data_IF_869167074284
#
_entry.id   IF_869167074284
#
_cell.length_a   1.000
_cell.length_b   1.000
_cell.length_c   1.000
_cell.angle_alpha   90.00
_cell.angle_beta   90.00
_cell.angle_gamma   90.00
#
_symmetry.space_group_name_H-M   'P 1'
#
loop_
_entity.id
_entity.type
_entity.pdbx_description
1 polymer ?
#
# COMPACT_ATOMS: atom_id res chain seq x y z
N UNK A 1 -39.32 -18.86 -21.78
CA UNK A 1 -39.39 -17.70 -21.53
C UNK A 1 -38.34 -17.11 -21.59
N UNK A 2 -36.87 -17.29 -21.61
CA UNK A 2 -35.39 -16.17 -21.72
C UNK A 2 -35.34 -15.58 -22.67
N UNK A 3 -36.11 -14.76 -23.33
CA UNK A 3 -35.96 -14.00 -23.63
C UNK A 3 -36.42 -11.80 -23.23
N UNK A 4 -36.94 -11.88 -21.81
CA UNK A 4 -37.55 -10.87 -21.12
C UNK A 4 -36.58 -10.49 -20.21
N UNK A 5 -35.61 -10.31 -19.82
CA UNK A 5 -34.58 -10.15 -19.15
C UNK A 5 -33.45 -9.32 -19.95
N UNK A 6 -33.66 -8.75 -20.64
CA UNK A 6 -32.60 -7.54 -21.16
C UNK A 6 -32.16 -6.14 -20.03
N UNK A 7 -31.84 -6.68 -19.24
CA UNK A 7 -31.62 -5.20 -18.14
C UNK A 7 -30.94 -4.70 -18.83
N UNK A 8 -31.42 -3.15 -18.68
CA UNK A 8 -30.93 -1.81 -19.12
C UNK A 8 -29.44 -2.12 -18.91
N UNK A 9 -28.47 -1.97 -19.46
CA UNK A 9 -26.76 -2.11 -19.33
C UNK A 9 -27.14 -0.90 -18.98
N UNK A 10 -26.97 -0.28 -17.74
CA UNK A 10 -25.93 1.11 -17.36
C UNK A 10 -24.69 1.18 -17.76
N UNK A 11 -25.15 2.23 -18.75
CA UNK A 11 -23.70 2.88 -19.38
C UNK A 11 -22.93 3.97 -18.16
N UNK A 12 -21.65 3.72 -17.61
CA UNK A 12 -20.94 4.57 -17.29
C UNK A 12 -19.59 5.27 -17.88
N UNK A 13 -19.74 6.58 -18.22
CA UNK A 13 -19.09 6.87 -18.98
C UNK A 13 -17.31 7.45 -17.93
N UNK A 14 -16.25 6.58 -17.93
CA UNK A 14 -15.14 6.86 -17.72
C UNK A 14 -13.85 7.33 -18.62
N UNK A 15 -13.28 8.00 -17.93
CA UNK A 15 -11.61 7.89 -18.95
C UNK A 15 -10.74 7.04 -18.32
N UNK A 16 -10.02 6.32 -17.50
CA UNK A 16 -9.67 5.49 -17.28
C UNK A 16 -10.73 4.53 -16.34
N UNK A 17 -10.20 3.18 -16.78
CA UNK A 17 -10.61 1.67 -15.80
C UNK A 17 -9.62 1.13 -15.53
N UNK A 18 -9.75 0.85 -14.12
CA UNK A 18 -8.64 0.24 -13.40
C UNK A 18 -9.44 -1.03 -12.93
N UNK A 19 -9.10 -2.39 -13.79
CA UNK A 19 -9.28 -4.05 -12.91
C UNK A 19 -8.12 -4.12 -12.06
N UNK A 20 -9.20 -4.28 -10.74
CA UNK A 20 -8.53 -4.58 -9.68
C UNK A 20 -8.10 -3.66 -8.29
N UNK A 21 -9.39 -3.92 -7.53
CA UNK A 21 -9.54 -3.61 -6.36
C UNK A 21 -8.22 -3.70 -4.95
N UNK A 22 -7.18 -4.17 -5.83
CA UNK A 22 -5.96 -4.33 -4.35
C UNK A 22 -5.19 -2.52 -4.36
N UNK A 23 -4.11 -2.98 -3.47
CA UNK A 23 -3.48 -1.43 -3.28
C UNK A 23 -3.19 -1.11 -4.39
N UNK A 24 -2.70 -1.79 -5.62
CA UNK A 24 -2.34 -0.97 -6.74
C UNK A 24 -2.82 -0.56 -7.41
N UNK A 25 -4.28 -1.00 -7.62
CA UNK A 25 -5.36 -0.53 -8.17
C UNK A 25 -5.82 0.76 -7.18
N UNK A 26 -5.95 0.72 -6.48
CA UNK A 26 -6.80 1.80 -5.65
C UNK A 26 -5.37 3.55 -5.49
N UNK A 27 -4.33 3.07 -5.42
CA UNK A 27 -3.16 4.11 -5.61
C UNK A 27 -3.38 4.66 -7.16
N UNK A 28 -3.35 3.92 -7.90
CA UNK A 28 -3.49 4.00 -9.11
C UNK A 28 -4.61 4.86 -9.43
N UNK A 29 -5.82 4.84 -8.91
CA UNK A 29 -7.39 5.46 -8.69
C UNK A 29 -6.44 6.66 -8.22
N UNK A 30 -6.38 6.88 -6.87
CA UNK A 30 -6.27 8.03 -6.24
C UNK A 30 -5.65 9.14 -6.92
N UNK A 31 -4.22 8.30 -7.48
CA UNK A 31 -2.90 9.55 -7.95
C UNK A 31 -3.57 10.06 -9.97
N UNK A 32 -4.56 9.44 -10.19
CA UNK A 32 -5.74 9.81 -11.58
C UNK A 32 -6.66 10.45 -11.61
N UNK A 33 -7.21 10.17 -10.43
CA UNK A 33 -8.34 10.98 -10.12
C UNK A 33 -8.48 12.49 -9.68
N UNK A 34 -7.47 13.12 -10.01
CA UNK A 34 -7.15 14.68 -9.88
C UNK A 34 -7.53 15.26 -11.06
N UNK A 35 -7.15 14.65 -12.13
CA UNK A 35 -7.66 15.09 -13.61
C UNK A 35 -7.87 14.54 -14.69
N UNK A 36 -8.40 12.74 -13.83
CA UNK A 36 -9.62 12.02 -14.86
C UNK A 36 -10.67 11.19 -13.74
N UNK A 37 -11.72 10.92 -15.09
CA UNK A 37 -12.84 9.88 -13.84
C UNK A 37 -12.19 8.76 -13.95
N UNK A 38 -12.61 7.92 -12.77
CA UNK A 38 -12.28 7.02 -13.00
C UNK A 38 -13.00 5.60 -12.34
N UNK A 39 -12.64 4.69 -13.03
CA UNK A 39 -13.72 3.12 -12.59
C UNK A 39 -12.86 2.38 -12.16
N UNK A 40 -12.62 1.68 -11.04
CA UNK A 40 -12.54 0.69 -10.54
C UNK A 40 -13.27 -0.96 -10.44
N UNK A 41 -12.65 -1.53 -11.31
CA UNK A 41 -13.86 -3.23 -11.27
C UNK A 41 -13.06 -3.98 -10.34
N UNK A 42 -13.50 -4.73 -9.96
CA UNK A 42 -13.18 -5.82 -9.02
C UNK A 42 -14.23 -7.19 -9.32
N UNK A 43 -13.50 -8.27 -9.41
CA UNK A 43 -14.06 -9.14 -9.81
C UNK A 43 -15.08 -10.00 -8.74
N UNK A 44 -15.08 -9.51 -7.78
CA UNK A 44 -15.71 -10.14 -6.51
C UNK A 44 -15.60 -8.94 -5.37
N UNK A 45 -16.21 -9.07 -4.22
CA UNK A 45 -16.19 -7.99 -3.54
C UNK A 45 -14.50 -7.55 -3.24
N UNK A 46 -14.33 -5.94 -3.20
CA UNK A 46 -13.41 -5.03 -2.63
C UNK A 46 -12.43 -5.96 -1.98
N UNK A 47 -12.38 -6.69 -0.90
CA UNK A 47 -11.66 -7.36 -0.02
C UNK A 47 -11.41 -8.61 -0.12
N UNK A 48 -11.99 -8.97 -1.22
CA UNK A 48 -11.50 -10.29 -1.77
C UNK A 48 -9.63 -10.17 -2.27
N UNK A 49 -9.24 -9.12 -2.32
CA UNK A 49 -7.71 -9.35 -2.70
C UNK A 49 -6.47 -9.50 -1.58
N UNK A 50 -5.76 -9.77 -2.21
CA UNK A 50 -4.57 -10.83 -1.93
C UNK A 50 -3.98 -9.24 -0.84
N UNK A 51 -4.49 -8.39 -0.57
CA UNK A 51 -3.41 -6.94 0.21
C UNK A 51 -4.45 -6.93 1.12
N UNK A 52 -5.84 -6.97 1.06
CA UNK A 52 -6.82 -7.15 3.20
C UNK A 52 -6.19 -8.63 3.58
N UNK A 53 -5.14 -9.48 3.23
CA UNK A 53 -5.00 -10.85 3.69
C UNK A 53 -3.69 -10.51 4.11
N UNK A 54 -2.74 -9.65 4.06
CA UNK A 54 -1.72 -9.45 4.00
C UNK A 54 -1.31 -9.38 5.59
N UNK A 55 -0.73 -10.02 6.17
CA UNK A 55 -0.16 -9.83 7.34
C UNK A 55 1.21 -9.26 8.02
N UNK A 56 2.27 -9.13 6.80
CA UNK A 56 3.58 -8.92 6.60
C UNK A 56 3.47 -6.94 6.85
N UNK A 57 4.56 -6.82 7.11
CA UNK A 57 4.83 -5.46 7.03
C UNK A 57 5.52 -4.93 5.58
N UNK A 58 5.96 -3.27 5.49
CA UNK A 58 6.22 -3.01 4.52
C UNK A 58 7.88 -2.81 4.35
N UNK A 59 8.74 -2.94 3.84
CA UNK A 59 10.41 -2.80 4.12
C UNK A 59 10.48 -1.40 3.13
N UNK A 60 10.70 -0.55 3.83
CA UNK A 60 11.75 0.36 3.11
C UNK A 60 13.02 1.27 4.35
N UNK A 61 14.08 1.49 3.35
CA UNK A 61 15.09 2.21 3.96
C UNK A 61 14.66 3.78 4.50
N UNK A 62 14.47 3.87 6.08
CA UNK A 62 14.35 5.20 6.70
C UNK A 62 14.93 5.43 7.94
N UNK A 63 15.73 4.83 8.12
CA UNK A 63 16.90 4.98 9.00
C UNK A 63 18.57 5.10 8.70
N UNK A 64 19.33 6.10 9.00
CA UNK A 64 20.33 6.62 8.58
C UNK A 64 21.64 5.39 8.66
N UNK A 65 20.93 4.22 9.61
CA UNK A 65 21.75 3.10 9.95
C UNK A 65 21.71 2.11 8.87
N UNK A 66 21.05 2.12 7.64
CA UNK A 66 20.35 1.07 6.95
C UNK A 66 20.62 1.79 5.25
N UNK A 67 21.15 1.12 4.10
CA UNK A 67 21.40 1.56 2.86
C UNK A 67 20.17 1.45 1.94
N UNK A 68 20.48 1.56 0.84
CA UNK A 68 19.37 1.07 -0.70
C UNK A 68 20.35 -0.41 -0.80
N UNK A 69 21.74 -0.16 -0.92
CA UNK A 69 22.26 -1.03 -0.93
C UNK A 69 22.30 -2.16 -0.52
N UNK A 70 22.13 -2.03 0.75
CA UNK A 70 22.01 -3.26 1.78
C UNK A 70 20.24 -4.25 1.85
N UNK A 71 19.67 -3.06 1.59
CA UNK A 71 18.38 -3.58 0.66
C UNK A 71 18.27 -4.64 0.12
N UNK A 72 18.73 -3.84 -1.07
CA UNK A 72 19.21 -4.80 -2.24
C UNK A 72 19.60 -5.76 -2.10
N UNK A 73 20.68 -5.96 -1.51
CA UNK A 73 21.72 -7.38 -1.15
C UNK A 73 20.83 -8.46 -0.66
N UNK A 74 19.89 -8.00 0.33
CA UNK A 74 19.14 -9.06 1.18
C UNK A 74 17.69 -9.50 0.58
N UNK A 75 17.03 -8.80 -0.89
CA UNK A 75 15.98 -8.73 -1.24
C UNK A 75 16.38 -10.10 -2.33
N UNK A 76 18.14 -9.49 -3.09
CA UNK A 76 18.66 -10.74 -4.40
C UNK A 76 18.94 -11.65 -3.43
N UNK A 77 19.87 -11.98 -3.00
CA UNK A 77 19.78 -13.16 -1.59
C UNK A 77 18.54 -14.22 -1.51
N UNK A 78 17.84 -13.55 -0.66
CA UNK A 78 16.32 -13.94 -0.27
C UNK A 78 15.68 -14.98 -1.62
N UNK A 79 15.66 -14.19 -2.84
CA UNK A 79 15.41 -14.82 -3.97
C UNK A 79 15.41 -14.95 -4.53
N UNK A 80 16.92 -16.11 -4.67
CA UNK A 80 17.51 -17.13 -4.81
C UNK A 80 17.75 -17.04 -6.18
N UNK A 81 17.92 -16.25 -7.16
CA UNK A 81 18.47 -15.55 -8.37
C UNK A 81 16.92 -15.51 -9.18
N UNK A 82 15.50 -15.63 -8.42
CA UNK A 82 14.62 -15.21 -9.46
C UNK A 82 14.63 -13.77 -9.33
N UNK A 83 15.07 -13.05 -9.21
CA UNK A 83 15.06 -11.22 -9.09
C UNK A 83 15.49 -10.86 -10.08
N UNK A 84 14.93 -9.61 -10.57
CA UNK A 84 15.92 -9.25 -11.75
C UNK A 84 16.11 -7.65 -10.99
N UNK A 85 17.50 -7.66 -10.79
CA UNK A 85 18.01 -7.12 -10.11
C UNK A 85 17.64 -5.22 -10.33
N UNK A 86 17.83 -4.84 -11.28
CA UNK A 86 17.33 -3.27 -11.66
C UNK A 86 15.89 -3.33 -11.10
N UNK A 87 14.98 -4.23 -11.31
CA UNK A 87 13.66 -4.09 -10.74
C UNK A 87 13.64 -3.83 -9.55
N UNK A 88 14.60 -4.95 -8.48
CA UNK A 88 14.86 -4.65 -7.10
C UNK A 88 15.46 -3.38 -6.92
N UNK A 89 16.46 -3.21 -7.24
CA UNK A 89 17.10 -1.34 -7.31
C UNK A 89 15.85 -0.40 -7.72
N UNK A 90 15.05 -0.58 -8.80
CA UNK A 90 13.75 0.43 -8.45
C UNK A 90 12.67 1.07 -7.30
N UNK A 91 12.60 -0.49 -7.39
CA UNK A 91 11.66 -0.46 -6.30
C UNK A 91 11.96 -0.29 -4.59
N UNK A 92 13.37 -0.50 -4.51
CA UNK A 92 13.88 -0.20 -3.10
C UNK A 92 14.02 1.27 -3.21
N UNK A 93 15.00 2.09 -4.44
CA UNK A 93 14.59 3.52 -4.40
C UNK A 93 14.02 4.66 -4.09
N UNK A 94 12.42 3.82 -4.19
CA UNK A 94 11.26 4.68 -4.09
C UNK A 94 10.31 4.14 -3.06
N UNK A 95 10.76 3.28 -2.09
CA UNK A 95 10.16 2.51 -1.04
C UNK A 95 9.95 3.70 0.17
N UNK A 96 10.62 4.81 0.44
CA UNK A 96 10.48 5.83 1.29
C UNK A 96 9.46 7.03 0.97
N UNK A 97 9.73 7.21 -0.84
CA UNK A 97 8.04 7.98 -0.97
C UNK A 97 7.20 7.18 -1.06
N UNK A 98 6.87 6.16 -1.40
CA UNK A 98 6.13 5.33 -1.38
C UNK A 98 5.41 5.42 -0.16
N UNK A 99 6.21 4.38 0.98
CA UNK A 99 5.32 5.09 2.04
C UNK A 99 5.15 6.17 3.07
N UNK A 100 5.76 7.44 2.51
CA UNK A 100 5.74 8.52 2.45
C UNK A 100 4.08 9.43 2.25
N UNK A 101 3.41 8.47 0.98
CA UNK A 101 2.61 9.10 0.35
C UNK A 101 1.13 8.10 0.77
N UNK A 102 1.35 6.58 1.46
CA UNK A 102 0.93 5.87 2.75
C UNK A 102 0.71 6.50 3.91
N UNK A 103 1.19 7.22 4.47
CA UNK A 103 1.46 7.99 5.15
C UNK A 103 0.84 9.18 5.28
N UNK A 104 0.25 10.02 4.26
CA UNK A 104 -0.18 11.28 3.94
C UNK A 104 -1.90 10.64 3.88
N UNK A 105 -2.11 9.46 2.96
CA UNK A 105 -3.18 9.10 2.68
C UNK A 105 -3.96 8.83 4.42
N UNK A 106 -2.99 8.95 5.32
CA UNK A 106 -3.80 8.38 6.76
C UNK A 106 -3.60 7.08 7.54
N UNK A 107 -2.79 6.07 6.26
CA UNK A 107 -2.75 4.64 7.20
C UNK A 107 -1.89 4.43 8.31
N UNK A 108 -2.56 4.05 9.08
CA UNK A 108 -2.20 4.25 10.73
C UNK A 108 -1.43 3.14 11.18
N UNK A 109 0.27 3.76 10.77
CA UNK A 109 1.19 2.57 11.07
C UNK A 109 1.60 3.21 12.35
N UNK A 110 1.97 1.41 12.87
CA UNK A 110 2.84 2.02 14.60
C UNK A 110 3.89 2.64 14.59
N UNK A 111 4.39 3.19 15.36
CA UNK A 111 4.70 4.33 15.81
C UNK A 111 5.75 4.06 17.10
N UNK A 112 6.80 5.02 17.36
CA UNK A 112 7.83 4.05 18.09
C UNK A 112 7.37 4.77 19.80
N UNK A 113 6.22 5.84 19.93
CA UNK A 113 5.23 6.09 20.58
C UNK A 113 4.39 5.10 20.99
N UNK A 114 3.25 4.35 20.16
CA UNK A 114 2.39 3.40 19.99
C UNK A 114 2.83 1.96 20.53
N UNK A 115 3.81 1.66 19.77
CA UNK A 115 4.36 0.46 20.48
C UNK A 115 5.51 0.03 21.80
N UNK A 116 5.65 1.34 22.42
CA UNK A 116 5.40 1.44 23.75
C UNK A 116 4.32 1.43 25.36
N UNK A 117 3.36 2.40 24.31
CA UNK A 117 2.16 2.73 24.79
C UNK A 117 0.59 1.76 24.78
N UNK A 118 -0.07 0.83 25.30
CA UNK A 118 -0.87 0.14 24.95
C UNK A 118 -2.77 1.30 24.92
N UNK A 119 -2.37 2.27 23.94
CA UNK A 119 -3.28 3.55 23.59
C UNK A 119 -3.70 4.07 22.63
N UNK A 120 -4.72 4.82 22.42
CA UNK A 120 -4.85 5.18 21.02
C UNK A 120 -4.36 6.50 20.53
N UNK A 121 -3.07 6.81 20.05
CA UNK A 121 -2.31 7.44 19.43
C UNK A 121 -2.40 7.35 17.91
N UNK A 122 -2.35 8.82 17.47
CA UNK A 122 -3.39 8.86 15.94
C UNK A 122 -1.96 8.31 14.94
N UNK A 123 -2.46 7.92 13.88
CA UNK A 123 -1.47 7.93 12.49
C UNK A 123 -0.95 9.40 12.50
N UNK A 124 0.38 8.58 12.26
CA UNK A 124 1.42 9.87 12.09
C UNK A 124 0.81 10.94 10.68
N UNK A 125 0.43 12.13 10.76
CA UNK A 125 0.09 13.18 9.69
C UNK A 125 0.75 13.66 8.68
N UNK A 126 2.55 13.33 8.34
CA UNK A 126 2.81 14.46 7.50
C UNK A 126 4.30 13.38 7.07
N UNK A 127 4.73 13.70 6.16
CA UNK A 127 6.48 13.06 5.69
C UNK A 127 7.62 13.31 6.70
N UNK A 128 7.44 14.40 7.21
CA UNK A 128 8.86 14.63 8.56
C UNK A 128 8.26 13.19 10.28
N UNK A 129 7.16 12.81 9.95
CA UNK A 129 7.18 11.50 10.78
C UNK A 129 7.40 10.69 10.72
N UNK A 130 7.77 10.34 9.48
CA UNK A 130 8.64 9.02 8.88
C UNK A 130 9.49 8.70 10.25
N UNK A 131 10.45 9.57 10.44
CA UNK A 131 11.66 9.36 11.54
C UNK A 131 10.45 8.48 13.06
N UNK A 132 9.31 8.52 12.76
CA UNK A 132 8.55 8.28 14.48
C UNK A 132 7.53 7.03 14.03
N UNK A 133 7.92 6.42 12.88
CA UNK A 133 7.57 5.19 12.41
C UNK A 133 8.58 3.75 13.39
N UNK A 134 7.82 2.74 13.88
CA UNK A 134 8.29 1.79 14.55
C UNK A 134 8.68 0.54 13.41
N UNK A 135 10.18 0.36 13.60
CA UNK A 135 10.35 -0.68 12.39
C UNK A 135 11.16 -1.05 13.18
N UNK A 136 10.90 -2.64 12.50
CA UNK A 136 10.88 -4.18 13.15
C UNK A 136 11.91 -4.74 12.08
N UNK A 137 12.56 -5.91 12.68
CA UNK A 137 13.90 -6.52 11.46
C UNK A 137 12.68 -7.90 11.53
N UNK A 138 12.47 -8.62 10.02
CA UNK A 138 11.98 -9.53 9.94
C UNK A 138 13.37 -10.86 9.14
N UNK A 139 12.91 -12.10 8.87
CA UNK A 139 13.78 -12.53 8.20
C UNK A 139 14.58 -12.54 6.89
N UNK A 140 15.48 -12.44 7.04
CA UNK A 140 15.73 -12.28 5.36
C UNK A 140 16.16 -10.54 4.99
N UNK A 141 15.91 -10.16 6.60
CA UNK A 141 16.58 -8.63 6.46
C UNK A 141 17.67 -8.58 7.15
N UNK A 142 18.95 -7.65 6.86
CA UNK A 142 19.82 -7.33 7.59
C UNK A 142 19.81 -6.52 8.66
N UNK A 143 18.56 -5.47 8.11
CA UNK A 143 18.22 -3.86 9.69
C UNK A 143 17.04 -4.08 9.78
N UNK A 144 16.56 -3.05 10.46
CA UNK A 144 15.49 -2.64 10.88
C UNK A 144 14.78 -2.01 9.77
N UNK A 145 13.80 -2.57 9.05
CA UNK A 145 12.99 -1.58 7.95
C UNK A 145 11.95 -1.66 8.14
N UNK A 146 10.98 -3.01 8.27
CA UNK A 146 9.79 -3.43 8.18
C UNK A 146 8.65 -2.45 9.03
N UNK A 147 7.68 -1.35 8.11
CA UNK A 147 6.74 -0.51 8.97
C UNK A 147 5.21 -1.88 9.00
N UNK A 148 4.68 -1.58 9.76
CA UNK A 148 4.03 -2.54 10.23
C UNK A 148 2.76 -1.55 10.82
N UNK A 149 0.98 -1.96 10.81
CA UNK A 149 0.24 -1.38 11.28
C UNK A 149 -0.21 -2.54 11.82
N UNK A 150 0.00 -2.68 13.13
CA UNK A 150 -0.51 -3.55 14.36
C UNK A 150 -0.78 -5.33 13.90
N UNK A 151 -1.54 -6.07 13.42
CA UNK A 151 -1.28 -7.41 12.83
C UNK A 151 -1.86 -7.65 11.64
N UNK A 152 -2.20 -6.20 11.15
CA UNK A 152 -2.61 -6.51 9.65
C UNK A 152 -2.41 -5.26 8.79
N UNK A 153 -1.13 -5.32 8.73
CA UNK A 153 -0.57 -4.31 7.17
C UNK A 153 -1.27 -3.48 6.02
N UNK A 154 -1.56 -5.27 5.97
CA UNK A 154 -2.62 -5.24 4.63
C UNK A 154 -4.19 -5.04 4.60
N UNK A 155 -4.49 -5.41 5.58
CA UNK A 155 -5.69 -4.83 6.23
C UNK A 155 -6.18 -3.43 6.17
N UNK A 156 -4.97 -2.59 7.14
CA UNK A 156 -4.78 -0.91 6.87
C UNK A 156 -4.79 -0.37 6.03
N UNK A 157 -3.75 -0.90 5.01
CA UNK A 157 -3.09 0.10 3.65
C UNK A 157 -4.70 -0.47 2.97
N UNK A 158 -5.44 -1.19 2.98
CA UNK A 158 -6.58 -1.36 2.19
C UNK A 158 -7.96 -0.46 3.00
N UNK A 159 -8.19 -0.68 3.98
CA UNK A 159 -9.53 -0.11 4.31
C UNK A 159 -9.00 1.92 4.49
N UNK A 160 -7.73 1.80 4.81
CA UNK A 160 -7.54 3.08 3.70
C UNK A 160 -7.52 3.68 2.72
N UNK A 161 -6.80 3.24 1.60
CA UNK A 161 -7.17 3.55 0.25
C UNK A 161 -8.48 3.19 0.40
N UNK A 162 -9.09 2.52 -0.21
CA UNK A 162 -10.96 1.89 0.17
C UNK A 162 -11.67 2.97 0.22
N UNK A 163 -11.73 3.38 1.78
CA UNK A 163 -12.28 4.43 2.10
C UNK A 163 -11.42 5.83 1.23
N UNK A 164 -10.87 6.58 1.10
CA UNK A 164 -9.87 7.55 0.01
C UNK A 164 -11.10 7.33 -0.83
N UNK A 165 -10.37 6.36 -1.74
CA UNK A 165 -11.14 5.85 -3.00
C UNK A 165 -12.67 6.57 -3.23
N UNK A 166 -13.49 5.58 -2.15
CA UNK A 166 -15.27 6.17 -2.03
C UNK A 166 -15.44 7.62 -1.44
N UNK A 167 -14.81 8.03 -0.86
CA UNK A 167 -14.34 9.66 -0.34
C UNK A 167 -14.39 10.65 -1.50
N UNK A 168 -13.89 10.11 -2.61
CA UNK A 168 -13.24 10.82 -3.76
C UNK A 168 -14.02 11.09 -5.36
N UNK A 169 -14.63 12.24 -5.63
CA UNK A 169 -15.66 12.40 -6.40
C UNK A 169 -15.61 11.58 -7.79
N UNK A 170 -14.00 11.70 -8.15
CA UNK A 170 -14.40 11.18 -9.62
C UNK A 170 -13.29 9.33 -9.92
N UNK A 171 -14.02 8.93 -8.50
CA UNK A 171 -13.60 7.54 -8.42
C UNK A 171 -14.92 6.59 -8.14
#
# INVERSE_FOLDING_TARGET
NYMNEIREMETLDTDIVIVGSGAAGLTLALRTADFARVTVLSKGDLQDGATYYAQGGIAAVLDDSDSADSHVADTLHAGVGLCHRDVVEHVVERSASAVSWLVAQGVPFTTKSTAVATGDDAAPSSPAELSSLHLTQEGGHSHRRIIHATDATGKAVFQTLQQRAREHANI
#
